data_IF_008397569974
#
_entry.id   IF_008397569974
#
_cell.length_a   1.000
_cell.length_b   1.000
_cell.length_c   1.000
_cell.angle_alpha   90.00
_cell.angle_beta   90.00
_cell.angle_gamma   90.00
#
_symmetry.space_group_name_H-M   'P 1'
#
loop_
_entity.id
_entity.type
_entity.pdbx_description
1 polymer ?
#
# COMPACT_ATOMS: atom_id res chain seq x y z
N UNK A 1 3.46 17.46 32.87
CA UNK A 1 3.26 15.88 32.04
C UNK A 1 3.68 16.15 30.44
N UNK A 2 5.12 14.78 30.42
CA UNK A 2 5.40 14.88 28.82
C UNK A 2 4.72 14.40 28.26
N UNK A 3 4.69 13.83 26.80
CA UNK A 3 4.12 13.03 25.98
C UNK A 3 5.38 12.67 24.93
N UNK A 4 5.51 11.30 25.07
CA UNK A 4 6.91 11.04 24.05
C UNK A 4 5.77 10.32 22.91
N UNK A 5 5.61 10.82 21.59
CA UNK A 5 5.15 11.04 20.34
C UNK A 5 5.86 10.53 19.25
N UNK A 6 5.44 9.22 18.90
CA UNK A 6 6.31 8.72 17.55
C UNK A 6 5.39 9.59 16.34
N UNK A 7 6.91 10.20 15.55
CA UNK A 7 6.01 10.74 14.27
C UNK A 7 6.46 9.53 13.18
N UNK A 8 6.29 10.00 11.79
CA UNK A 8 6.54 9.15 10.67
C UNK A 8 7.74 9.86 10.41
N UNK A 9 8.74 9.45 9.91
CA UNK A 9 10.39 9.17 10.16
C UNK A 9 10.85 9.64 8.59
N UNK A 10 10.16 9.16 7.54
CA UNK A 10 10.74 9.62 6.17
C UNK A 10 8.89 10.42 5.40
N UNK A 11 9.11 11.44 4.67
CA UNK A 11 8.05 12.31 4.58
C UNK A 11 8.99 12.61 2.71
N UNK A 12 8.39 12.64 1.40
CA UNK A 12 8.19 12.70 0.29
C UNK A 12 6.94 14.00 -0.24
N UNK A 13 7.61 15.18 -0.36
CA UNK A 13 6.28 16.38 -0.21
C UNK A 13 6.47 16.76 -1.90
N UNK A 14 5.56 17.41 -2.67
CA UNK A 14 5.45 18.08 -4.00
C UNK A 14 4.86 17.50 -5.33
N UNK A 15 4.67 18.20 -5.85
CA UNK A 15 4.08 17.22 -7.19
C UNK A 15 4.85 16.87 -8.04
N UNK A 16 4.44 15.86 -8.27
CA UNK A 16 5.36 14.48 -9.30
C UNK A 16 5.77 13.50 -7.87
N UNK A 17 5.85 13.80 -6.84
CA UNK A 17 6.67 12.88 -5.73
C UNK A 17 6.17 11.59 -5.87
N UNK A 18 4.69 10.90 -6.26
CA UNK A 18 4.50 9.97 -6.64
C UNK A 18 5.56 9.10 -7.86
N UNK A 19 6.10 9.76 -8.69
CA UNK A 19 7.13 9.15 -9.24
C UNK A 19 8.40 8.51 -8.83
N UNK A 20 8.50 8.75 -7.36
CA UNK A 20 9.99 7.99 -6.57
C UNK A 20 9.28 6.83 -5.88
N UNK A 21 7.70 6.69 -5.94
CA UNK A 21 7.46 5.44 -4.74
C UNK A 21 8.29 3.95 -5.46
N UNK A 22 8.39 3.90 -6.60
CA UNK A 22 9.21 2.60 -6.79
C UNK A 22 10.44 2.77 -6.71
N UNK A 23 11.34 3.78 -6.50
CA UNK A 23 12.75 3.79 -5.69
C UNK A 23 12.36 3.48 -4.36
N UNK A 24 11.57 3.73 -3.66
CA UNK A 24 11.85 4.23 -2.09
C UNK A 24 11.39 2.69 -1.94
N UNK A 25 10.55 1.90 -2.39
CA UNK A 25 9.96 0.30 -2.67
C UNK A 25 11.12 -0.70 -2.97
N UNK A 26 11.98 0.04 -3.99
CA UNK A 26 13.42 -0.93 -4.30
C UNK A 26 14.54 -1.43 -3.53
N UNK A 27 14.57 -0.44 -2.22
CA UNK A 27 15.17 -0.36 -1.02
C UNK A 27 14.88 -1.88 -0.28
N UNK A 28 13.67 -1.97 -0.17
CA UNK A 28 13.07 -3.17 0.83
C UNK A 28 12.67 -4.22 -0.14
N UNK A 29 12.82 -4.58 -1.57
CA UNK A 29 12.34 -5.43 -2.06
C UNK A 29 12.77 -6.85 -2.18
N UNK A 30 14.37 -6.78 -1.64
CA UNK A 30 14.97 -8.21 -1.13
C UNK A 30 14.37 -8.38 0.39
N UNK A 31 13.75 -8.18 1.13
CA UNK A 31 13.34 -8.34 2.47
C UNK A 31 12.13 -9.40 2.36
N UNK A 32 11.73 -9.99 3.72
CA UNK A 32 10.61 -11.20 3.53
C UNK A 32 10.57 -11.54 2.19
N UNK A 33 9.16 -11.84 2.11
CA UNK A 33 8.89 -13.17 1.08
C UNK A 33 8.76 -12.44 -0.47
N UNK A 34 9.66 -10.98 -0.69
CA UNK A 34 10.58 -10.42 -2.14
C UNK A 34 9.15 -10.21 -2.52
N UNK A 35 7.58 -9.61 -2.40
CA UNK A 35 6.67 -9.39 -2.99
C UNK A 35 6.16 -7.85 -2.26
N UNK A 36 5.56 -7.10 -2.92
CA UNK A 36 4.73 -5.78 -2.43
C UNK A 36 3.21 -6.25 -1.97
N UNK A 37 2.77 -5.40 -1.37
CA UNK A 37 1.14 -5.25 -1.27
C UNK A 37 0.61 -4.08 -1.55
N UNK A 38 -0.14 -3.81 -2.86
CA UNK A 38 -0.84 -2.58 -2.78
C UNK A 38 -2.06 -2.47 -2.76
N UNK A 39 -2.74 -1.72 -2.02
CA UNK A 39 -3.84 -1.76 -1.37
C UNK A 39 -4.80 -0.29 -2.45
N UNK A 40 -5.28 -0.46 -3.23
CA UNK A 40 -5.18 1.31 -3.83
C UNK A 40 -7.22 1.18 -3.91
N UNK A 41 -7.31 2.04 -3.72
CA UNK A 41 -8.66 2.68 -3.63
C UNK A 41 -9.45 2.40 -5.30
N UNK A 42 -10.51 1.89 -5.42
CA UNK A 42 -11.04 1.33 -6.62
C UNK A 42 -11.75 2.90 -7.60
N UNK A 43 -12.09 3.93 -7.06
CA UNK A 43 -11.84 5.40 -7.47
C UNK A 43 -10.54 5.27 -8.46
N UNK A 44 -9.14 4.72 -8.19
CA UNK A 44 -8.19 4.97 -9.39
C UNK A 44 -8.38 3.91 -10.38
N UNK A 45 -8.96 3.29 -10.28
CA UNK A 45 -8.96 1.47 -11.61
C UNK A 45 -8.83 2.03 -13.11
N UNK A 46 -9.76 3.05 -13.45
CA UNK A 46 -9.66 3.43 -14.41
C UNK A 46 -8.98 4.85 -14.89
N UNK A 47 -8.23 5.12 -14.24
CA UNK A 47 -7.76 6.68 -13.76
C UNK A 47 -5.82 6.06 -14.77
N UNK A 48 -5.43 7.28 -14.70
CA UNK A 48 -3.55 7.67 -15.33
C UNK A 48 -3.30 6.91 -14.09
N UNK A 49 -3.45 7.19 -12.73
CA UNK A 49 -2.68 6.39 -11.28
C UNK A 49 -2.74 5.35 -11.28
N UNK A 50 -3.52 4.18 -12.23
CA UNK A 50 -3.26 3.03 -11.80
C UNK A 50 -2.24 2.38 -12.96
N UNK A 51 -1.91 3.10 -13.96
CA UNK A 51 -0.90 2.95 -14.88
C UNK A 51 0.98 3.28 -14.36
N UNK A 52 0.38 4.10 -13.34
CA UNK A 52 2.02 4.51 -13.07
C UNK A 52 2.24 3.88 -11.46
N UNK A 53 1.74 3.07 -11.13
CA UNK A 53 1.98 2.04 -9.94
C UNK A 53 2.89 1.56 -10.31
N UNK A 54 4.09 1.20 -9.47
CA UNK A 54 5.10 0.77 -9.77
C UNK A 54 5.25 -0.86 -9.13
N UNK A 55 4.29 -1.00 -9.46
CA UNK A 55 3.43 -2.86 -9.17
C UNK A 55 4.56 -3.75 -10.38
N UNK A 56 5.76 -4.79 -9.69
CA UNK A 56 6.23 -5.62 -10.46
C UNK A 56 5.27 -6.80 -10.52
N UNK A 57 5.76 -8.12 -11.27
CA UNK A 57 4.69 -9.09 -11.97
C UNK A 57 4.81 -10.00 -10.45
N UNK A 58 5.42 -10.07 -9.45
CA UNK A 58 5.12 -11.04 -8.49
C UNK A 58 4.50 -9.81 -7.34
N UNK A 59 3.96 -8.75 -7.55
CA UNK A 59 3.38 -7.76 -6.55
C UNK A 59 1.94 -8.53 -6.59
N UNK A 60 1.32 -7.57 -5.12
CA UNK A 60 0.00 -8.22 -5.30
C UNK A 60 -0.50 -6.60 -5.59
N UNK A 61 -1.67 -6.30 -6.21
CA UNK A 61 -2.22 -5.18 -6.41
C UNK A 61 -3.98 -5.36 -6.22
N UNK A 62 -4.74 -5.16 -5.21
CA UNK A 62 -6.17 -5.18 -4.50
C UNK A 62 -6.54 -3.82 -4.82
N UNK A 63 -7.80 -3.71 -5.92
CA UNK A 63 -8.47 -2.60 -5.70
C UNK A 63 -9.52 -2.77 -4.90
N UNK A 64 -10.23 -1.86 -3.51
CA UNK A 64 -10.78 -1.42 -2.89
C UNK A 64 -12.02 -0.78 -2.75
N UNK A 65 -13.16 -0.87 -3.22
CA UNK A 65 -14.10 -0.25 -2.79
C UNK A 65 -14.49 0.27 -1.14
N UNK A 66 -14.17 1.51 -0.98
CA UNK A 66 -14.21 2.21 0.56
C UNK A 66 -14.92 3.22 0.58
N UNK A 67 -15.96 3.39 -0.59
CA UNK A 67 -17.29 4.14 -0.21
C UNK A 67 -18.53 3.68 -0.05
N UNK A 68 -18.62 2.82 0.25
CA UNK A 68 -19.72 2.01 0.64
C UNK A 68 -19.36 1.58 1.72
N UNK A 69 -18.60 1.35 2.36
CA UNK A 69 -18.76 1.36 4.29
C UNK A 69 -16.83 1.86 4.55
N UNK A 70 -16.97 2.44 5.65
CA UNK A 70 -15.55 2.61 6.19
C UNK A 70 -14.68 1.83 6.48
N UNK A 71 -13.48 1.26 6.87
CA UNK A 71 -12.99 -0.30 6.69
C UNK A 71 -13.35 -0.08 7.80
N UNK A 72 -13.94 -1.73 7.94
CA UNK A 72 -13.95 -2.99 9.30
C UNK A 72 -12.93 -3.83 9.57
N UNK A 73 -13.31 -4.64 11.14
CA UNK A 73 -12.18 -5.09 11.27
C UNK A 73 -12.34 -6.73 10.42
N UNK A 74 -13.23 -7.33 9.78
CA UNK A 74 -13.28 -8.70 9.16
C UNK A 74 -13.30 -8.25 7.56
N UNK A 75 -12.56 -6.57 7.44
CA UNK A 75 -12.12 -6.93 6.15
C UNK A 75 -10.91 -6.50 6.22
N UNK A 76 -10.10 -6.17 7.17
CA UNK A 76 -8.45 -5.97 7.28
C UNK A 76 -8.61 -7.70 7.25
N UNK A 77 -8.63 -8.28 8.08
CA UNK A 77 -8.40 -9.38 8.72
C UNK A 77 -8.59 -10.52 7.20
N UNK A 78 -9.97 -10.69 6.92
CA UNK A 78 -9.51 -11.28 5.58
C UNK A 78 -8.52 -11.11 4.46
N UNK A 79 -8.56 -9.77 4.14
CA UNK A 79 -6.86 -9.29 3.07
C UNK A 79 -5.67 -10.12 3.71
N UNK A 80 -5.75 -9.46 5.38
CA UNK A 80 -4.34 -10.06 5.68
C UNK A 80 -3.97 -11.86 5.53
N UNK A 81 -5.20 -12.47 5.76
CA UNK A 81 -5.00 -13.77 5.96
C UNK A 81 -4.81 -13.89 4.54
N UNK A 82 -5.50 -13.77 3.70
CA UNK A 82 -5.71 -14.24 1.90
C UNK A 82 -4.05 -13.99 1.72
N UNK A 83 -3.99 -12.66 1.56
CA UNK A 83 -2.45 -12.43 1.49
C UNK A 83 -1.29 -13.20 2.18
N UNK A 84 -1.17 -13.48 3.35
CA UNK A 84 -0.45 -14.28 4.29
C UNK A 84 -0.76 -15.75 3.97
N UNK A 85 -1.77 -16.00 3.24
CA UNK A 85 -1.94 -17.50 2.76
C UNK A 85 -1.49 -17.68 1.78
N UNK A 86 -1.62 -16.78 0.53
CA UNK A 86 -1.24 -16.58 -0.89
C UNK A 86 0.70 -16.45 -1.06
N UNK A 87 1.47 -15.54 -0.13
CA UNK A 87 2.59 -14.83 -0.93
C UNK A 87 3.45 -14.78 1.00
N UNK A 88 2.84 -15.22 1.91
CA UNK A 88 3.77 -14.37 2.55
C UNK A 88 3.48 -13.15 3.23
N UNK A 89 4.62 -12.96 3.80
CA UNK A 89 4.81 -11.36 4.49
C UNK A 89 5.35 -10.55 3.50
N UNK A 90 4.80 -10.00 3.12
CA UNK A 90 5.18 -8.40 2.49
C UNK A 90 6.26 -7.61 3.28
N UNK A 91 7.44 -6.50 2.63
CA UNK A 91 8.17 -6.17 3.28
C UNK A 91 7.94 -4.87 3.22
N UNK A 92 6.70 -4.56 2.42
CA UNK A 92 6.15 -3.17 2.89
C UNK A 92 4.44 -3.53 2.30
N UNK A 93 3.24 -2.77 2.74
CA UNK A 93 2.08 -2.46 2.27
C UNK A 93 1.78 -1.04 2.11
N UNK A 94 1.37 -0.65 0.59
CA UNK A 94 1.29 0.29 -0.04
C UNK A 94 -0.31 0.95 0.08
N UNK A 95 -0.60 1.73 0.88
CA UNK A 95 -2.13 2.48 0.69
C UNK A 95 -1.87 3.97 -0.40
N UNK A 96 -2.84 3.58 -1.17
CA UNK A 96 -3.36 4.38 -2.29
C UNK A 96 -4.58 4.60 -2.00
N UNK A 97 -5.07 5.99 -1.54
CA UNK A 97 -6.22 6.17 -1.45
C UNK A 97 -6.14 7.20 -0.45
N UNK A 98 -7.14 7.63 0.59
CA UNK A 98 -7.98 8.52 1.02
C UNK A 98 -7.60 8.07 2.59
N UNK A 99 -8.47 8.39 3.37
CA UNK A 99 -8.32 8.13 5.19
C UNK A 99 -8.76 6.50 5.28
N UNK A 100 -9.79 5.94 4.46
CA UNK A 100 -10.13 5.04 4.81
C UNK A 100 -9.51 3.42 4.06
#
# INVERSE_FOLDING_TARGET
MHKNFKGIEKTVFGRGSFNQLGDILNEKRNDNDKFMLFIVDDYFKDKELATRIPAQTDDIVEFIDVDVYEPTTEQIDSIRDSVKSLKGIPPAVIGIGGGS
#
